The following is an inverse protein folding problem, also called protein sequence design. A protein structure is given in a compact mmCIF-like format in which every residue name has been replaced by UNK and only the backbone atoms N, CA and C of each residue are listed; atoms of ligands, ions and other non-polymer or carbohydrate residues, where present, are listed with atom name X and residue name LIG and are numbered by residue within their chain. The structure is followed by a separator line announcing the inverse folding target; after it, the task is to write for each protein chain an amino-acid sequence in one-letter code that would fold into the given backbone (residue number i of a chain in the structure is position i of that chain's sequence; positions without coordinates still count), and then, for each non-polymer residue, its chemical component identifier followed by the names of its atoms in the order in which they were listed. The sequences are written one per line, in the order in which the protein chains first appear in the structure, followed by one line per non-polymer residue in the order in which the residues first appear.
data_IF_304843043103
#
_entry.id   IF_304843043103
#
_cell.length_a   1.000
_cell.length_b   1.000
_cell.length_c   1.000
_cell.angle_alpha   90.00
_cell.angle_beta   90.00
_cell.angle_gamma   90.00
#
_symmetry.space_group_name_H-M   'P 1'
#
loop_
_entity.id
_entity.type
_entity.pdbx_description
1 polymer ?
#
# COMPACT_ATOMS: atom_id res chain seq x y z
N UNK A 1 -7.54 -2.35 -17.32
CA UNK A 1 -7.13 -2.90 -16.49
C UNK A 1 -5.82 -2.91 -14.91
N UNK A 2 -5.60 -2.46 -13.97
CA UNK A 2 -4.56 -2.32 -13.52
C UNK A 2 -3.46 -3.87 -13.91
N UNK A 3 -4.22 -4.89 -13.57
CA UNK A 3 -3.34 -6.20 -14.16
C UNK A 3 -2.51 -6.17 -15.62
N UNK A 4 -3.02 -5.52 -16.42
CA UNK A 4 -2.48 -5.08 -18.19
C UNK A 4 -1.49 -4.25 -17.69
N UNK A 5 -1.96 -3.19 -17.18
CA UNK A 5 -0.54 -2.10 -16.98
C UNK A 5 0.75 -2.66 -15.90
N UNK A 6 0.39 -3.37 -15.39
CA UNK A 6 1.86 -4.23 -14.44
C UNK A 6 2.47 -4.99 -15.56
N UNK A 7 2.06 -6.20 -16.39
CA UNK A 7 2.76 -6.80 -17.51
C UNK A 7 3.31 -5.73 -18.30
N UNK A 8 2.66 -4.58 -19.10
CA UNK A 8 2.98 -3.55 -20.26
C UNK A 8 4.44 -2.99 -18.98
N UNK A 9 3.99 -2.46 -17.80
CA UNK A 9 5.52 -1.83 -17.41
C UNK A 9 6.51 -2.88 -17.12
N UNK A 10 6.10 -4.53 -16.99
CA UNK A 10 7.40 -5.55 -16.73
C UNK A 10 7.73 -5.78 -17.91
N UNK A 11 7.60 -5.85 -19.04
CA UNK A 11 7.82 -5.89 -20.28
C UNK A 11 8.81 -4.38 -20.78
N UNK A 12 8.10 -3.37 -20.25
CA UNK A 12 8.91 -2.15 -20.86
C UNK A 12 10.30 -1.84 -19.92
N UNK A 13 10.70 -2.59 -18.20
CA UNK A 13 11.52 -2.60 -18.06
C UNK A 13 12.38 -3.42 -18.41
N UNK A 14 11.94 -4.57 -19.14
CA UNK A 14 12.66 -5.66 -19.71
C UNK A 14 13.54 -5.32 -20.72
N UNK A 15 12.88 -3.98 -21.45
CA UNK A 15 13.19 -3.84 -22.92
C UNK A 15 14.33 -2.40 -22.17
N UNK A 16 14.35 -1.79 -21.34
CA UNK A 16 14.99 -0.42 -20.89
C UNK A 16 16.20 -1.30 -19.37
N UNK A 17 16.26 -2.46 -19.54
CA UNK A 17 17.24 -2.98 -18.78
C UNK A 17 17.46 -2.83 -17.04
N UNK A 18 15.72 -2.10 -16.75
CA UNK A 18 15.58 -1.62 -15.58
C UNK A 18 15.63 -3.03 -14.66
N UNK A 19 16.69 -3.82 -14.44
CA UNK A 19 16.43 -4.66 -13.50
C UNK A 19 15.61 -5.02 -12.64
N UNK A 20 15.75 -3.72 -11.27
CA UNK A 20 14.96 -3.58 -10.07
C UNK A 20 13.52 -3.37 -10.13
N UNK A 21 12.93 -2.78 -11.15
CA UNK A 21 11.96 -2.68 -11.62
C UNK A 21 10.76 -3.93 -12.14
N UNK A 22 12.06 -4.49 -12.99
CA UNK A 22 11.58 -5.83 -13.53
C UNK A 22 11.25 -7.31 -12.78
N UNK A 23 12.10 -7.16 -11.76
CA UNK A 23 12.10 -8.36 -10.71
C UNK A 23 11.04 -7.77 -9.49
N UNK A 24 10.46 -6.69 -9.20
CA UNK A 24 9.61 -6.53 -8.27
C UNK A 24 8.18 -6.39 -9.17
N UNK A 25 7.97 -6.16 -10.05
CA UNK A 25 6.95 -6.04 -10.88
C UNK A 25 6.79 -7.80 -11.21
N UNK A 26 7.86 -8.58 -11.50
CA UNK A 26 8.00 -9.99 -11.95
C UNK A 26 7.16 -10.69 -10.55
N UNK A 27 7.48 -10.37 -9.48
CA UNK A 27 6.86 -10.88 -8.14
C UNK A 27 5.53 -10.26 -7.91
N UNK A 28 5.23 -9.48 -8.16
CA UNK A 28 3.75 -8.46 -7.98
C UNK A 28 2.73 -9.55 -9.16
N UNK A 29 3.33 -9.84 -10.52
CA UNK A 29 2.46 -10.48 -11.01
C UNK A 29 2.62 -12.16 -10.90
N UNK A 30 3.68 -12.73 -10.24
CA UNK A 30 3.12 -14.43 -9.78
C UNK A 30 2.50 -14.41 -8.73
N UNK A 31 2.16 -12.95 -7.21
CA UNK A 31 1.26 -12.79 -6.45
C UNK A 31 -0.11 -12.89 -7.19
N UNK A 32 -0.72 -12.16 -7.86
CA UNK A 32 -1.69 -11.82 -8.96
C UNK A 32 -1.82 -12.97 -10.20
N UNK A 33 -1.31 -13.92 -10.55
CA UNK A 33 -2.01 -14.92 -10.96
C UNK A 33 -2.34 -16.24 -9.67
N UNK A 34 -1.43 -16.35 -9.18
CA UNK A 34 -2.37 -17.21 -7.69
C UNK A 34 -3.15 -16.77 -7.11
N UNK A 35 -3.80 -15.20 -6.87
CA UNK A 35 -4.62 -14.80 -6.36
C UNK A 35 -5.97 -15.05 -7.81
N UNK A 36 -5.74 -14.68 -8.91
CA UNK A 36 -6.55 -15.08 -10.23
C UNK A 36 -7.06 -16.28 -9.89
N UNK A 37 -6.17 -17.54 -9.95
CA UNK A 37 -6.29 -18.92 -10.15
C UNK A 37 -7.23 -18.65 -8.80
N UNK A 38 -6.99 -18.41 -7.62
CA UNK A 38 -7.83 -19.07 -6.37
C UNK A 38 -9.43 -17.83 -6.77
N UNK A 39 -9.68 -16.77 -7.50
CA UNK A 39 -10.63 -16.38 -7.91
C UNK A 39 -11.76 -16.67 -8.42
N UNK A 40 -10.93 -18.09 -9.93
CA UNK A 40 -11.50 -18.61 -10.71
C UNK A 40 -10.95 -17.68 -12.06
N UNK A 41 -10.92 -16.56 -12.25
CA UNK A 41 -9.78 -16.42 -13.45
C UNK A 41 -9.48 -14.59 -13.02
N UNK A 42 -10.37 -13.61 -14.06
CA UNK A 42 -9.46 -12.15 -13.85
C UNK A 42 -10.00 -11.34 -12.80
N UNK A 43 -8.40 -10.58 -12.08
CA UNK A 43 -9.17 -10.03 -10.86
C UNK A 43 -9.44 -8.20 -11.61
N UNK A 44 -10.10 -7.71 -10.44
CA UNK A 44 -10.47 -6.61 -10.86
C UNK A 44 -9.39 -5.87 -9.93
N UNK A 45 -9.52 -4.37 -10.30
CA UNK A 45 -8.50 -3.94 -9.89
C UNK A 45 -8.09 -3.23 -8.67
N UNK A 46 -9.45 -3.43 -7.68
CA UNK A 46 -9.04 -3.69 -6.37
C UNK A 46 -8.56 -4.53 -5.30
N UNK A 47 -8.86 -5.90 -5.98
CA UNK A 47 -7.65 -7.27 -5.37
C UNK A 47 -6.46 -6.85 -5.26
N UNK A 48 -6.07 -6.20 -6.92
CA UNK A 48 -4.82 -5.88 -7.54
C UNK A 48 -4.26 -5.12 -6.97
N UNK A 49 -4.92 -4.25 -6.47
CA UNK A 49 -4.24 -2.79 -5.60
C UNK A 49 -4.17 -3.48 -4.11
N UNK A 50 -5.21 -4.32 -3.47
CA UNK A 50 -5.07 -4.38 -2.20
C UNK A 50 -3.43 -5.74 -2.09
N UNK A 51 -2.77 -6.34 -3.52
CA UNK A 51 -1.99 -7.12 -3.00
C UNK A 51 -0.26 -6.47 -3.16
N UNK A 52 -0.78 -5.18 -3.95
CA UNK A 52 0.06 -4.49 -4.26
C UNK A 52 1.03 -3.79 -2.82
N UNK A 53 -0.73 -2.90 -2.03
CA UNK A 53 -0.40 -2.93 -0.84
C UNK A 53 0.41 -3.54 -0.12
N UNK A 54 -0.03 -5.06 -0.57
CA UNK A 54 0.49 -5.87 0.73
C UNK A 54 2.29 -6.43 0.45
N UNK A 55 2.52 -6.00 -0.72
CA UNK A 55 3.67 -6.07 -1.23
C UNK A 55 5.22 -4.77 -0.30
N UNK A 56 4.23 -3.61 -0.79
CA UNK A 56 4.75 -2.20 -0.29
C UNK A 56 4.61 -2.41 1.06
N UNK A 57 4.09 -2.94 2.15
CA UNK A 57 4.16 -3.17 3.75
C UNK A 57 5.50 -4.49 3.78
N UNK A 58 4.79 -5.97 2.99
CA UNK A 58 6.41 -6.59 3.40
C UNK A 58 8.01 -6.14 2.94
N UNK A 59 7.83 -5.03 1.78
CA UNK A 59 9.23 -4.69 1.61
C UNK A 59 9.42 -3.66 2.65
N UNK A 60 8.48 -2.58 2.96
CA UNK A 60 8.76 -1.62 3.86
C UNK A 60 9.37 -2.41 5.40
N UNK A 61 8.28 -3.89 5.49
CA UNK A 61 8.51 -4.58 7.18
C UNK A 61 10.19 -4.97 6.73
N UNK A 62 11.08 -5.51 5.90
CA UNK A 62 12.15 -6.17 5.42
C UNK A 62 13.06 -4.57 5.59
N UNK A 63 12.97 -3.41 5.18
CA UNK A 63 13.66 -2.22 5.26
C UNK A 63 14.09 -2.22 6.20
N UNK A 64 12.99 -2.07 6.95
CA UNK A 64 13.56 -1.89 8.83
C UNK A 64 14.38 -2.56 9.37
N UNK A 65 14.21 -4.33 8.76
CA UNK A 65 15.53 -5.01 9.30
C UNK A 65 16.94 -4.98 8.67
N UNK A 66 17.00 -4.07 7.85
CA UNK A 66 17.67 -4.28 6.65
C UNK A 66 18.94 -3.71 6.71
N UNK A 67 20.03 -4.08 7.29
CA UNK A 67 21.14 -2.95 7.61
C UNK A 67 22.17 -3.03 6.66
N UNK A 68 22.22 -3.87 5.55
CA UNK A 68 23.00 -3.50 4.32
C UNK A 68 22.93 -2.27 3.47
N UNK A 69 23.58 -1.27 3.26
CA UNK A 69 22.94 0.07 2.30
C UNK A 69 22.71 -0.32 1.39
N UNK A 70 22.92 -1.09 0.27
CA UNK A 70 22.97 -1.35 -0.79
C UNK A 70 21.26 -2.29 -0.87
N UNK A 71 21.48 -3.20 -0.65
CA UNK A 71 20.16 -4.14 0.16
C UNK A 71 18.73 -3.11 0.45
N UNK A 72 19.25 -2.34 1.17
CA UNK A 72 18.28 -0.88 1.93
C UNK A 72 17.87 0.17 0.17
N UNK A 73 18.86 0.12 -0.28
CA UNK A 73 18.27 0.93 -2.06
C UNK A 73 17.76 0.33 -2.53
N UNK A 74 18.08 -1.17 -2.74
CA UNK A 74 17.02 -1.74 -3.63
C UNK A 74 15.77 -1.68 -2.98
N UNK A 75 15.39 -2.18 -1.98
CA UNK A 75 14.35 -2.52 -1.46
C UNK A 75 13.59 -1.06 -1.78
N UNK A 76 14.09 0.50 -0.87
CA UNK A 76 13.25 1.72 -1.20
C UNK A 76 12.75 1.79 -3.11
N UNK A 77 13.85 1.49 -3.77
CA UNK A 77 13.23 1.22 -5.67
C UNK A 77 12.44 0.36 -5.33
N UNK A 78 12.33 -0.98 -4.81
CA UNK A 78 11.04 -1.64 -5.33
C UNK A 78 9.71 -1.11 -4.73
N UNK A 79 9.73 -0.19 -3.37
CA UNK A 79 8.63 0.00 -2.89
C UNK A 79 8.24 1.44 -4.14
N UNK A 80 9.16 2.23 -4.52
CA UNK A 80 8.71 3.27 -4.99
C UNK A 80 8.03 2.99 -6.08
N UNK A 81 8.87 1.57 -7.15
CA UNK A 81 7.64 1.21 -8.07
C UNK A 81 6.32 0.37 -7.94
N UNK A 82 6.26 -0.23 -6.53
CA UNK A 82 5.02 -0.84 -6.39
C UNK A 82 4.29 0.78 -5.82
N UNK A 83 4.61 1.88 -5.17
CA UNK A 83 3.53 2.40 -5.13
C UNK A 83 3.16 3.65 -6.19
N UNK A 84 4.23 3.35 -7.45
CA UNK A 84 3.98 4.40 -8.75
C UNK A 84 2.71 3.78 -9.61
N UNK A 85 1.96 2.70 -9.16
CA UNK A 85 1.06 1.33 -9.36
C UNK A 85 -0.19 1.95 -8.95
N UNK A 86 0.02 2.49 -7.53
CA UNK A 86 -1.52 3.05 -6.42
C UNK A 86 -1.91 4.02 -6.76
N UNK A 87 -3.21 4.42 -6.40
CA UNK A 87 -3.92 5.82 -5.75
C UNK A 87 -2.61 6.82 -5.56
N UNK A 88 -2.50 7.32 -5.53
CA UNK A 88 -1.65 8.23 -4.48
C UNK A 88 -2.63 8.68 -2.93
N UNK A 89 -2.06 8.05 -2.02
CA UNK A 89 -2.48 8.17 -0.50
C UNK A 89 -2.68 9.39 -0.11
N UNK A 90 -3.45 9.67 1.02
CA UNK A 90 -2.90 11.23 1.80
C UNK A 90 -2.00 10.78 2.81
N UNK A 91 -1.55 11.96 3.36
CA UNK A 91 -0.24 11.53 4.26
C UNK A 91 -1.35 11.23 5.76
N UNK A 92 -0.53 11.62 6.56
CA UNK A 92 -1.28 11.65 7.96
C UNK A 92 -1.87 13.49 8.45
N UNK A 93 -1.22 13.68 8.01
CA UNK A 93 -2.12 15.48 7.81
C UNK A 93 -3.14 15.45 7.31
N UNK A 94 -3.45 15.15 6.00
CA UNK A 94 -4.48 14.76 5.24
C UNK A 94 -5.22 14.06 5.40
N UNK A 95 -5.40 12.94 6.37
CA UNK A 95 -5.95 11.84 7.69
C UNK A 95 -6.42 12.34 8.43
N UNK A 96 -5.53 13.49 9.20
CA UNK A 96 -6.48 13.93 10.53
C UNK A 96 -7.34 15.08 9.78
N UNK A 97 -7.29 16.01 8.87
CA UNK A 97 -8.37 16.32 8.54
C UNK A 97 -9.78 15.84 8.33
N UNK A 98 -9.65 15.04 7.41
CA UNK A 98 -10.79 13.68 7.07
C UNK A 98 -11.22 13.15 7.67
N UNK A 99 -10.85 12.99 9.40
CA UNK A 99 -11.19 12.26 10.35
C UNK A 99 -12.10 13.13 11.61
N UNK A 100 -11.58 14.41 11.35
CA UNK A 100 -12.23 15.62 12.01
C UNK A 100 -13.66 15.11 12.48
N UNK A 101 -14.68 14.71 11.36
CA UNK A 101 -16.13 14.11 12.02
C UNK A 101 -16.00 12.91 13.38
N UNK A 102 -14.92 12.16 13.03
CA UNK A 102 -15.14 11.20 13.90
C UNK A 102 -14.04 11.20 15.17
N UNK A 103 -13.68 12.87 15.30
CA UNK A 103 -12.35 13.29 16.43
C UNK A 103 -12.55 12.48 17.53
N UNK A 104 -13.95 12.69 17.82
CA UNK A 104 -14.20 12.17 19.42
C UNK A 104 -14.63 10.65 19.32
N UNK A 105 -15.18 9.96 18.36
CA UNK A 105 -14.72 8.41 18.13
C UNK A 105 -13.88 8.06 18.20
N UNK A 106 -12.95 8.45 17.50
CA UNK A 106 -11.45 8.03 18.28
C UNK A 106 -10.83 8.08 19.12
N UNK A 107 -10.92 9.25 20.06
CA UNK A 107 -10.56 9.67 21.44
C UNK A 107 -11.04 8.88 22.48
N UNK A 108 -12.50 8.77 22.47
CA UNK A 108 -13.22 7.42 22.97
C UNK A 108 -12.87 6.08 22.88
N UNK A 109 -11.98 5.83 21.79
CA UNK A 109 -11.76 4.09 21.66
C UNK A 109 -10.80 3.85 22.71
N UNK A 110 -10.86 2.26 23.84
CA UNK A 110 -10.03 1.60 24.64
C UNK A 110 -9.19 1.53 24.09
N UNK A 111 -8.31 1.73 22.81
CA UNK A 111 -7.06 1.80 22.51
C UNK A 111 -7.27 1.67 21.22
N UNK A 112 -5.51 2.22 20.70
CA UNK A 112 -4.95 2.58 19.24
C UNK A 112 -5.64 1.47 17.33
N UNK A 113 -5.58 0.07 18.32
CA UNK A 113 -6.56 -0.84 17.33
C UNK A 113 -7.91 -0.54 17.24
N UNK A 114 -9.15 -0.18 18.11
CA UNK A 114 -10.05 0.10 18.15
C UNK A 114 -10.04 1.60 17.49
N UNK A 115 -9.21 2.69 17.41
CA UNK A 115 -9.17 4.06 17.20
C UNK A 115 -8.96 3.99 15.66
N UNK A 116 -7.76 2.85 15.45
CA UNK A 116 -8.03 2.43 13.98
C UNK A 116 -9.17 2.04 13.26
N UNK A 117 -9.80 1.06 13.47
CA UNK A 117 -10.58 0.51 13.22
C UNK A 117 -12.22 2.01 12.54
N UNK A 118 -12.34 2.32 13.75
CA UNK A 118 -12.99 3.72 13.71
C UNK A 118 -12.48 4.68 12.45
N UNK A 119 -11.19 5.20 12.53
CA UNK A 119 -11.02 5.77 11.62
C UNK A 119 -11.15 5.17 9.93
N UNK A 120 -10.26 3.85 9.69
CA UNK A 120 -10.93 3.14 8.46
C UNK A 120 -12.13 3.30 8.21
N UNK A 121 -13.60 3.26 8.77
CA UNK A 121 -14.61 2.83 8.47
C UNK A 121 -14.77 3.82 8.03
N UNK A 122 -14.87 5.24 8.69
CA UNK A 122 -14.74 6.44 8.10
C UNK A 122 -14.27 6.48 6.71
N UNK A 123 -13.22 6.53 6.96
CA UNK A 123 -12.22 7.00 5.47
C UNK A 123 -12.45 5.86 4.12
N UNK A 124 -13.00 4.63 4.32
CA UNK A 124 -13.51 4.05 3.28
C UNK A 124 -14.96 4.46 2.78
N UNK A 125 -15.80 5.22 3.67
CA UNK A 125 -16.94 6.26 3.58
C UNK A 125 -16.81 7.33 2.24
N UNK A 126 -15.27 7.66 2.60
CA UNK A 126 -15.12 9.14 1.99
C UNK A 126 -14.09 8.91 0.63
N UNK A 127 -14.00 7.68 0.57
CA UNK A 127 -13.22 7.07 -1.19
C UNK A 127 -11.59 7.42 -0.74
N UNK A 128 -11.01 7.79 0.24
CA UNK A 128 -9.74 8.58 -0.10
C UNK A 128 -9.12 7.22 -0.26
N UNK A 129 -7.85 7.37 -0.71
CA UNK A 129 -7.28 6.59 -0.69
C UNK A 129 -5.86 6.80 0.56
N UNK A 130 -5.97 5.81 1.46
CA UNK A 130 -4.93 6.05 2.55
C UNK A 130 -4.07 4.59 3.00
N UNK A 131 -2.75 4.70 2.93
CA UNK A 131 -2.26 3.28 3.92
C UNK A 131 -2.27 3.60 5.82
N UNK A 132 -2.37 2.08 5.86
CA UNK A 132 -2.51 1.67 6.89
C UNK A 132 -1.57 2.22 8.20
N UNK A 133 -0.36 2.51 7.63
CA UNK A 133 0.87 3.10 8.37
C UNK A 133 0.16 4.62 8.61
N UNK A 134 0.18 5.61 7.84
CA UNK A 134 -0.48 6.80 7.92
C UNK A 134 -1.48 7.38 8.62
N UNK A 135 -2.94 6.74 8.38
CA UNK A 135 -3.67 6.56 9.48
C UNK A 135 -3.74 6.15 10.63
N UNK A 136 -2.75 5.43 11.16
CA UNK A 136 -2.16 4.94 12.98
C UNK A 136 -1.17 5.88 13.17
N UNK A 137 -0.64 6.85 11.94
CA UNK A 137 0.05 7.69 12.41
C UNK A 137 -1.12 9.21 13.10
N UNK A 138 -1.96 9.32 12.11
CA UNK A 138 -2.94 10.01 12.10
C UNK A 138 -3.80 9.81 13.64
N UNK A 139 -4.11 8.61 13.69
CA UNK A 139 -5.05 8.15 14.90
C UNK A 139 -4.03 8.23 16.45
N UNK A 140 -2.64 8.17 16.12
CA UNK A 140 -1.95 8.51 17.54
C UNK A 140 -1.77 9.99 17.75
N UNK A 141 -1.97 10.91 16.33
CA UNK A 141 -1.62 12.24 16.61
C UNK A 141 -2.94 12.79 17.50
N UNK A 142 -4.50 12.27 16.58
CA UNK A 142 -5.49 12.35 17.49
C UNK A 142 -5.83 12.43 18.84
N UNK A 143 -5.26 11.33 19.47
CA UNK A 143 -5.47 10.58 20.84
C UNK A 143 -4.66 11.36 21.95
N UNK A 144 -3.33 11.50 21.36
CA UNK A 144 -2.13 12.55 21.90
C UNK A 144 -2.69 13.71 22.43
#
# INVERSE_FOLDING_TARGET
MLLDEIKRQMMAAMKAHDTVRKEILRVALGELSMAAERAGGTLADEPVQGILRKLVKSNQDTLALTVDPAQQETLRKEIAVLEELLPKTLDADGIVALLEPVRDAIRAAANDGQATGVAMKHLKTTGAAVQGKDVGDAVRRIRA
#
